data_IF_799472151666
#
_entry.id   IF_799472151666
#
_cell.length_a   1.000
_cell.length_b   1.000
_cell.length_c   1.000
_cell.angle_alpha   90.00
_cell.angle_beta   90.00
_cell.angle_gamma   90.00
#
_symmetry.space_group_name_H-M   'P 1'
#
loop_
_entity.id
_entity.type
_entity.pdbx_description
1 polymer ?
#
# COMPACT_ATOMS: atom_id res chain seq x y z
N UNK A 1 0.81 -29.39 20.20
CA UNK A 1 0.65 -30.16 18.92
C UNK A 1 0.10 -29.05 17.80
N UNK A 2 -1.11 -27.83 17.88
CA UNK A 2 -1.14 -27.32 16.81
C UNK A 2 0.00 -25.86 16.73
N UNK A 3 0.35 -25.60 17.78
CA UNK A 3 1.23 -24.99 17.86
C UNK A 3 2.55 -25.16 16.80
N UNK A 4 3.10 -26.67 17.02
CA UNK A 4 4.29 -27.22 16.10
C UNK A 4 3.81 -26.89 14.78
N UNK A 5 2.45 -27.51 14.92
CA UNK A 5 1.97 -27.64 12.90
C UNK A 5 1.91 -25.77 12.28
N UNK A 6 1.64 -25.06 13.40
CA UNK A 6 1.39 -23.48 12.93
C UNK A 6 2.80 -23.29 12.33
N UNK A 7 3.92 -23.27 13.53
CA UNK A 7 5.04 -22.75 13.02
C UNK A 7 5.49 -23.87 12.20
N UNK A 8 5.48 -25.21 11.73
CA UNK A 8 6.28 -25.21 10.83
C UNK A 8 5.26 -25.05 9.61
N UNK A 9 4.38 -24.81 9.42
CA UNK A 9 3.29 -24.23 8.41
C UNK A 9 3.88 -23.02 8.00
N UNK A 10 4.25 -21.80 8.92
CA UNK A 10 4.83 -20.77 8.42
C UNK A 10 6.20 -20.91 8.39
N UNK A 11 7.29 -21.77 8.59
CA UNK A 11 8.52 -21.55 8.16
C UNK A 11 8.31 -22.59 6.79
N UNK A 12 7.42 -22.84 6.48
CA UNK A 12 7.28 -23.80 4.75
C UNK A 12 6.64 -22.56 4.02
N UNK A 13 6.29 -22.31 4.20
CA UNK A 13 5.62 -20.52 3.78
C UNK A 13 6.57 -19.81 3.10
N UNK A 14 7.39 -19.33 4.50
CA UNK A 14 8.35 -18.41 4.26
C UNK A 14 9.50 -19.07 3.65
N UNK A 15 9.67 -20.48 3.45
CA UNK A 15 10.90 -20.83 2.80
C UNK A 15 10.96 -21.02 1.20
N UNK A 16 8.98 -21.10 1.10
CA UNK A 16 8.75 -20.70 -0.42
C UNK A 16 8.87 -19.59 -0.90
N UNK A 17 8.83 -18.50 0.31
CA UNK A 17 8.66 -17.15 -0.52
C UNK A 17 9.61 -16.13 -0.78
N UNK A 18 10.59 -16.92 0.31
CA UNK A 18 12.26 -16.40 -0.05
C UNK A 18 12.64 -15.94 -0.81
N UNK A 19 12.84 -16.98 -1.69
CA UNK A 19 13.33 -17.18 -3.30
C UNK A 19 12.89 -16.24 -4.31
N UNK A 20 11.54 -16.09 -3.96
CA UNK A 20 10.69 -14.95 -5.15
C UNK A 20 10.61 -13.92 -4.09
N UNK A 21 10.88 -13.36 -3.15
CA UNK A 21 11.25 -11.85 -2.44
C UNK A 21 12.79 -11.32 -3.44
N UNK A 22 13.20 -12.71 -2.56
CA UNK A 22 14.82 -11.86 -3.01
C UNK A 22 15.33 -12.27 -4.54
N UNK A 23 14.20 -12.47 -5.31
CA UNK A 23 14.09 -12.28 -6.85
C UNK A 23 15.04 -10.93 -6.97
N UNK A 24 15.99 -10.68 -7.76
CA UNK A 24 16.20 -9.45 -8.51
C UNK A 24 15.06 -9.15 -9.21
N UNK A 25 14.40 -7.56 -8.84
CA UNK A 25 14.02 -7.07 -9.73
C UNK A 25 14.57 -6.42 -11.18
N UNK A 26 14.40 -6.76 -12.13
CA UNK A 26 15.03 -6.12 -13.90
C UNK A 26 15.31 -4.83 -13.17
N UNK A 27 16.19 -4.07 -13.67
CA UNK A 27 16.45 -2.62 -13.81
C UNK A 27 15.40 -1.95 -14.63
N UNK A 28 14.64 -1.03 -13.96
CA UNK A 28 13.91 -0.36 -15.24
C UNK A 28 15.36 0.09 -15.87
N UNK A 29 14.72 0.26 -17.16
CA UNK A 29 15.48 0.55 -17.87
C UNK A 29 15.68 1.97 -18.26
N UNK A 30 16.23 2.60 -17.99
CA UNK A 30 16.42 4.21 -17.61
C UNK A 30 16.29 4.88 -18.79
N UNK A 31 14.82 5.09 -18.70
CA UNK A 31 14.56 6.46 -19.77
C UNK A 31 14.85 7.84 -18.43
N UNK A 32 14.85 8.74 -19.10
CA UNK A 32 15.13 9.76 -18.33
C UNK A 32 14.39 10.24 -17.69
N UNK A 33 15.00 11.23 -16.55
CA UNK A 33 14.47 12.28 -15.72
C UNK A 33 14.51 12.99 -14.33
N UNK A 34 15.22 13.40 -13.65
CA UNK A 34 15.51 13.64 -12.36
C UNK A 34 14.72 14.43 -11.93
N UNK A 35 13.27 14.39 -11.10
CA UNK A 35 12.39 15.34 -10.30
C UNK A 35 12.42 14.61 -8.92
N UNK A 36 12.61 15.86 -8.03
CA UNK A 36 11.80 15.90 -6.79
C UNK A 36 10.22 15.80 -6.39
N UNK A 37 9.94 14.63 -7.58
CA UNK A 37 8.30 14.44 -7.58
C UNK A 37 8.26 13.28 -6.69
N UNK A 38 6.64 13.92 -6.20
CA UNK A 38 6.07 12.10 -5.08
C UNK A 38 6.22 11.00 -6.49
N UNK A 39 6.70 9.94 -6.14
CA UNK A 39 6.52 8.93 -6.68
C UNK A 39 5.17 8.80 -7.69
N UNK A 40 5.71 8.90 -8.89
CA UNK A 40 4.11 9.39 -9.81
C UNK A 40 3.74 7.83 -9.46
N UNK A 41 2.37 8.14 -9.29
CA UNK A 41 1.34 6.97 -8.36
C UNK A 41 1.38 5.66 -9.24
N UNK A 42 2.35 4.98 -9.23
CA UNK A 42 2.29 3.87 -10.41
C UNK A 42 1.42 2.37 -9.56
N UNK A 43 0.34 3.15 -9.49
CA UNK A 43 -0.63 1.83 -9.35
C UNK A 43 -0.73 1.28 -10.58
N UNK A 44 0.01 0.46 -10.62
CA UNK A 44 0.08 -0.84 -11.69
C UNK A 44 -2.07 -1.02 -11.71
N UNK A 45 -2.42 -0.84 -12.84
CA UNK A 45 -4.04 -1.34 -13.19
C UNK A 45 -4.40 -3.00 -12.72
N UNK A 46 -4.63 -3.00 -11.70
CA UNK A 46 -5.00 -4.51 -11.07
C UNK A 46 -5.98 -4.96 -12.53
N UNK A 47 -6.03 -6.55 -12.12
CA UNK A 47 -6.16 -7.95 -12.72
C UNK A 47 -7.84 -7.07 -11.48
N UNK A 48 -9.18 -6.99 -12.28
CA UNK A 48 -10.42 -6.72 -11.08
C UNK A 48 -10.47 -7.63 -10.19
N UNK A 49 -9.94 -8.99 -10.02
CA UNK A 49 -10.26 -9.93 -9.19
C UNK A 49 -9.11 -9.55 -8.27
N UNK A 50 -7.87 -9.33 -8.61
CA UNK A 50 -7.32 -8.72 -7.39
C UNK A 50 -7.66 -7.40 -6.27
N UNK A 51 -8.06 -6.36 -7.49
CA UNK A 51 -9.03 -4.87 -6.96
C UNK A 51 -10.13 -6.02 -5.97
N UNK A 52 -11.01 -6.74 -6.58
CA UNK A 52 -12.29 -7.56 -5.63
C UNK A 52 -11.62 -8.11 -4.26
N UNK A 53 -10.21 -8.75 -4.26
CA UNK A 53 -9.41 -9.24 -3.11
C UNK A 53 -9.43 -8.43 -2.37
N UNK A 54 -8.65 -7.24 -2.55
CA UNK A 54 -8.07 -6.29 -2.06
C UNK A 54 -9.41 -5.46 -1.14
N UNK A 55 -9.94 -5.39 -1.87
CA UNK A 55 -11.23 -4.47 -1.25
C UNK A 55 -12.02 -5.45 -0.29
N UNK A 56 -12.27 -7.15 0.00
CA UNK A 56 -12.40 -7.82 0.35
C UNK A 56 -11.55 -7.88 1.92
N UNK A 57 -10.16 -7.86 1.66
CA UNK A 57 -9.38 -7.90 2.47
C UNK A 57 -9.44 -6.69 3.20
N UNK A 58 -9.46 -5.80 3.00
CA UNK A 58 -9.55 -4.41 3.26
C UNK A 58 -10.99 -3.75 4.61
N UNK A 59 -11.91 -4.98 3.82
CA UNK A 59 -13.49 -4.76 4.74
C UNK A 59 -13.11 -5.61 5.99
N UNK A 60 -12.19 -6.80 6.35
CA UNK A 60 -11.74 -7.71 7.20
C UNK A 60 -10.89 -7.16 8.17
N UNK A 61 -10.11 -6.76 7.73
CA UNK A 61 -8.52 -6.04 8.40
C UNK A 61 -9.09 -4.95 8.89
N UNK A 62 -9.63 -4.05 8.54
CA UNK A 62 -10.25 -2.56 8.89
C UNK A 62 -11.30 -1.92 8.84
N UNK A 63 -12.01 -2.67 9.62
CA UNK A 63 -13.63 -2.63 9.81
C UNK A 63 -13.67 -1.20 10.28
N UNK A 64 -13.18 -0.59 11.07
CA UNK A 64 -13.31 0.79 11.86
C UNK A 64 -12.97 1.88 11.07
N UNK A 65 -12.74 2.04 10.07
CA UNK A 65 -11.50 2.59 9.35
C UNK A 65 -11.26 4.41 9.85
N UNK A 66 -10.41 4.17 10.68
CA UNK A 66 -10.12 5.67 11.47
C UNK A 66 -9.67 6.35 10.70
N UNK A 67 -8.50 6.23 9.58
CA UNK A 67 -8.14 7.34 8.75
C UNK A 67 -8.84 7.70 7.18
N UNK A 68 -10.47 7.13 7.00
CA UNK A 68 -11.02 7.31 6.38
C UNK A 68 -12.26 8.66 6.96
N UNK A 69 -12.59 8.35 8.35
CA UNK A 69 -13.27 9.41 9.03
C UNK A 69 -12.19 10.98 8.80
N UNK A 70 -12.55 11.95 8.33
CA UNK A 70 -11.99 13.16 8.06
C UNK A 70 -12.17 13.44 9.77
N UNK A 71 -11.04 13.87 10.24
CA UNK A 71 -10.63 14.15 11.74
C UNK A 71 -11.60 15.38 11.70
N UNK A 72 -12.66 15.47 12.03
CA UNK A 72 -13.85 16.57 12.13
C UNK A 72 -13.70 18.06 13.55
N UNK A 73 -12.26 18.57 12.75
CA UNK A 73 -11.99 19.77 13.76
C UNK A 73 -13.22 20.50 14.38
N UNK A 74 -13.60 20.38 15.40
CA UNK A 74 -14.42 21.35 15.65
C UNK A 74 -14.53 22.69 15.22
N UNK A 75 -13.48 23.24 15.48
CA UNK A 75 -13.04 24.63 14.49
C UNK A 75 -13.09 24.64 12.77
N UNK A 76 -14.41 24.81 12.22
CA UNK A 76 -14.64 25.75 10.90
C UNK A 76 -14.02 26.69 10.43
N UNK A 77 -12.22 26.72 10.62
CA UNK A 77 -11.74 28.03 9.69
C UNK A 77 -11.39 27.28 8.59
N UNK A 78 -11.88 27.50 7.39
CA UNK A 78 -11.64 27.36 6.29
C UNK A 78 -11.03 28.29 6.33
N UNK A 79 -9.11 27.99 5.91
CA UNK A 79 -8.56 28.32 5.25
C UNK A 79 -8.75 28.81 3.73
N UNK A 80 -9.60 29.71 3.31
CA UNK A 80 -9.54 29.95 1.62
C UNK A 80 -8.23 31.01 1.44
N UNK A 81 -7.89 30.51 0.63
CA UNK A 81 -6.50 31.56 -0.31
C UNK A 81 -5.62 32.11 0.20
N UNK A 82 -4.37 31.91 -0.18
CA UNK A 82 -3.72 32.78 0.49
C UNK A 82 -2.08 33.02 -1.02
N UNK A 83 -2.77 33.47 -2.22
CA UNK A 83 -2.13 34.61 -2.72
C UNK A 83 -0.80 34.10 -3.86
N UNK A 84 -0.25 34.23 -4.78
CA UNK A 84 1.07 34.28 -5.82
C UNK A 84 1.94 35.41 -4.97
N UNK A 85 2.59 34.49 -5.17
CA UNK A 85 4.16 35.47 -4.65
C UNK A 85 4.97 35.55 -6.08
N UNK A 86 5.37 37.31 -5.91
CA UNK A 86 5.66 37.53 -7.27
C UNK A 86 7.08 37.10 -7.58
#
# INVERSE_FOLDING_TARGET
>A
MITALVVASLAALLGLALPRLLRPTPPPCAGEDGGSGHPESMTAELDPWDEEYLAWLADALWPEDEYLEPERSPDGEGEAGGSVCR
#
